data_IF_088483139380
#
_entry.id   IF_088483139380
#
_cell.length_a   1.000
_cell.length_b   1.000
_cell.length_c   1.000
_cell.angle_alpha   90.00
_cell.angle_beta   90.00
_cell.angle_gamma   90.00
#
_symmetry.space_group_name_H-M   'P 1'
#
loop_
_entity.id
_entity.type
_entity.pdbx_description
1 polymer ?
#
# COMPACT_ATOMS: atom_id res chain seq x y z
N UNK A 1 -11.71 -32.33 -2.44
CA UNK A 1 -10.11 -31.65 -3.07
C UNK A 1 -10.60 -30.23 -2.68
N UNK A 2 -10.21 -30.56 -1.13
CA UNK A 2 -10.62 -29.08 -0.30
C UNK A 2 -9.47 -28.26 -0.46
N UNK A 3 -9.35 -27.08 -1.31
CA UNK A 3 -8.13 -26.17 -0.40
C UNK A 3 -8.35 -25.62 0.89
N UNK A 4 -7.03 -24.96 0.97
CA UNK A 4 -7.00 -24.33 2.39
C UNK A 4 -8.01 -22.71 1.84
N UNK A 5 -8.64 -22.34 2.87
CA UNK A 5 -9.22 -21.05 3.34
C UNK A 5 -8.15 -20.51 4.31
N UNK A 6 -7.19 -19.05 3.64
CA UNK A 6 -6.55 -18.65 4.77
C UNK A 6 -7.35 -17.55 4.93
N UNK A 7 -7.05 -17.37 6.12
CA UNK A 7 -8.20 -16.27 7.28
C UNK A 7 -7.51 -14.81 6.83
N UNK A 8 -8.18 -13.91 6.72
CA UNK A 8 -8.27 -12.34 7.20
C UNK A 8 -7.42 -12.16 8.62
N UNK A 9 -6.35 -11.94 9.05
CA UNK A 9 -5.50 -11.94 10.11
C UNK A 9 -5.81 -10.71 10.65
N UNK A 10 -7.12 -9.85 11.47
CA UNK A 10 -7.04 -9.27 12.03
C UNK A 10 -6.27 -9.79 13.21
N UNK A 11 -5.10 -9.13 13.61
CA UNK A 11 -3.97 -9.22 14.74
C UNK A 11 -4.91 -9.04 16.00
N UNK A 12 -5.73 -9.91 16.31
CA UNK A 12 -5.83 -9.64 18.24
C UNK A 12 -4.69 -9.76 19.03
N UNK A 13 -4.14 -8.94 19.30
CA UNK A 13 -2.48 -9.12 20.55
C UNK A 13 -3.87 -9.74 21.69
N UNK A 14 -3.71 -10.52 22.19
CA UNK A 14 -3.42 -11.08 23.63
C UNK A 14 -2.38 -10.86 24.37
N UNK A 15 -2.66 -10.44 25.98
CA UNK A 15 -1.57 -10.04 26.48
C UNK A 15 -0.82 -10.97 27.09
N UNK A 16 0.24 -11.41 26.35
CA UNK A 16 1.62 -12.35 27.12
C UNK A 16 2.00 -13.52 25.87
N UNK A 17 2.88 -12.92 24.98
CA UNK A 17 4.12 -13.62 25.12
C UNK A 17 5.02 -12.49 23.85
N UNK A 18 5.68 -13.08 25.13
CA UNK A 18 7.24 -12.35 24.82
C UNK A 18 8.38 -12.84 23.81
N UNK A 19 9.13 -12.62 22.97
CA UNK A 19 9.88 -12.89 22.01
C UNK A 19 11.01 -13.57 22.92
N UNK A 20 11.40 -15.22 22.53
CA UNK A 20 12.36 -15.26 22.71
C UNK A 20 12.62 -16.12 21.33
N UNK A 21 14.02 -15.47 20.48
CA UNK A 21 14.95 -16.03 19.21
C UNK A 21 15.17 -16.59 18.86
N UNK A 22 14.94 -17.27 17.45
CA UNK A 22 15.36 -18.34 16.46
C UNK A 22 16.22 -17.50 16.08
N UNK A 23 17.72 -17.05 16.47
CA UNK A 23 18.98 -16.80 16.14
C UNK A 23 19.76 -17.95 16.26
N UNK A 24 19.86 -18.72 15.16
CA UNK A 24 21.47 -19.96 15.14
C UNK A 24 22.39 -19.16 14.19
N UNK A 25 23.62 -18.76 15.06
CA UNK A 25 25.09 -18.94 14.81
C UNK A 25 25.46 -19.05 15.87
N UNK A 26 26.07 -20.36 15.83
CA UNK A 26 27.51 -20.76 17.09
C UNK A 26 28.54 -20.37 17.55
N UNK A 27 28.23 -20.01 18.75
CA UNK A 27 30.10 -20.65 19.36
C UNK A 27 29.83 -20.57 21.08
N UNK A 28 30.76 -21.11 21.62
CA UNK A 28 30.94 -21.44 23.32
C UNK A 28 31.17 -20.47 23.70
N UNK A 29 30.89 -20.61 25.42
CA UNK A 29 31.60 -20.45 26.83
C UNK A 29 31.39 -19.22 26.93
N UNK A 30 31.09 -19.19 28.76
CA UNK A 30 31.42 -18.39 30.17
C UNK A 30 31.19 -17.04 30.16
N UNK A 31 30.76 -16.72 31.28
CA UNK A 31 31.14 -15.49 31.52
C UNK A 31 29.71 -14.28 32.58
N UNK A 32 29.65 -14.48 33.63
CA UNK A 32 28.46 -14.41 34.39
C UNK A 32 28.52 -12.65 34.40
N UNK A 33 27.63 -12.14 34.57
CA UNK A 33 27.97 -10.72 34.73
C UNK A 33 26.75 -9.64 34.32
N UNK A 34 25.67 -9.39 35.43
CA UNK A 34 25.03 -8.04 35.88
C UNK A 34 23.96 -7.23 34.93
N UNK A 35 23.04 -6.72 35.89
CA UNK A 35 21.58 -6.75 35.00
C UNK A 35 21.69 -5.00 35.08
N UNK A 36 21.65 -4.58 33.83
CA UNK A 36 21.63 -2.71 33.48
C UNK A 36 20.27 -2.50 33.05
N UNK A 37 19.20 -1.85 33.62
CA UNK A 37 18.14 -1.68 32.75
C UNK A 37 18.50 -0.19 32.04
N UNK A 38 17.10 -0.32 30.91
CA UNK A 38 17.05 0.81 29.38
C UNK A 38 16.73 0.63 28.78
N UNK A 39 15.19 0.33 28.89
CA UNK A 39 14.29 -0.17 27.68
C UNK A 39 14.02 1.80 27.05
N UNK A 40 14.52 1.78 25.85
CA UNK A 40 13.91 2.53 25.04
C UNK A 40 13.30 2.20 23.70
N UNK A 41 11.88 1.65 24.11
CA UNK A 41 11.10 1.36 23.06
C UNK A 41 11.34 2.28 21.76
N UNK A 42 12.14 2.38 20.78
CA UNK A 42 11.55 3.57 19.95
C UNK A 42 10.03 2.88 19.36
N UNK A 43 8.93 4.31 19.46
CA UNK A 43 7.92 3.85 18.68
C UNK A 43 8.02 5.17 17.22
N UNK A 44 8.00 4.38 16.44
CA UNK A 44 8.02 4.89 15.01
C UNK A 44 6.29 5.93 15.08
N UNK A 45 6.02 6.91 15.39
CA UNK A 45 4.77 7.32 15.06
C UNK A 45 4.12 7.57 13.69
N UNK A 46 3.07 6.70 13.19
CA UNK A 46 2.67 6.88 11.74
C UNK A 46 2.02 8.66 11.48
N UNK A 47 2.29 9.06 10.24
CA UNK A 47 2.04 10.49 9.41
C UNK A 47 0.77 11.16 9.67
N UNK A 48 0.22 10.95 11.58
CA UNK A 48 -1.75 11.85 11.24
C UNK A 48 -1.14 13.56 10.63
N UNK A 49 -2.39 13.97 10.99
CA UNK A 49 -2.64 15.34 10.05
C UNK A 49 -1.68 16.13 11.39
N UNK A 50 -0.69 17.17 10.29
CA UNK A 50 -0.19 17.76 11.46
C UNK A 50 1.70 17.88 11.02
N UNK A 51 1.89 16.24 10.12
CA UNK A 51 3.24 15.98 9.73
C UNK A 51 3.35 16.98 8.64
N UNK A 52 4.79 17.80 8.30
CA UNK A 52 5.22 18.57 7.19
C UNK A 52 5.75 17.77 6.31
N UNK A 53 6.03 18.28 5.74
CA UNK A 53 5.70 17.60 3.62
C UNK A 53 7.64 16.48 3.63
N UNK A 54 8.22 16.55 4.44
CA UNK A 54 9.12 15.42 4.66
C UNK A 54 9.15 14.27 5.27
N UNK A 55 8.17 14.58 6.12
CA UNK A 55 7.07 13.32 6.70
C UNK A 55 6.54 12.56 6.01
N UNK A 56 5.66 13.25 5.36
CA UNK A 56 4.58 12.47 4.48
C UNK A 56 6.03 11.46 3.18
N UNK A 57 6.34 12.29 2.75
CA UNK A 57 7.36 11.72 1.69
C UNK A 57 8.25 10.33 2.33
N UNK A 58 8.89 10.35 3.16
CA UNK A 58 9.25 9.14 4.34
C UNK A 58 8.09 8.52 4.49
N UNK A 59 7.43 8.56 5.26
CA UNK A 59 6.09 7.84 5.14
C UNK A 59 5.62 6.56 4.23
N UNK A 60 4.85 7.16 3.45
CA UNK A 60 4.44 6.85 2.15
C UNK A 60 5.22 5.82 1.54
N UNK A 61 6.18 6.26 0.96
CA UNK A 61 7.37 5.69 0.48
C UNK A 61 8.08 4.30 0.67
N UNK A 62 8.56 5.22 2.04
CA UNK A 62 9.35 3.70 3.18
C UNK A 62 8.30 2.73 3.53
N UNK A 63 7.04 3.12 4.37
CA UNK A 63 5.91 2.10 4.00
C UNK A 63 5.67 0.63 3.25
N UNK A 64 5.55 1.51 2.13
CA UNK A 64 5.34 0.68 0.59
C UNK A 64 6.22 -0.13 0.50
N UNK A 65 7.82 0.56 1.18
CA UNK A 65 8.87 -0.58 0.42
C UNK A 65 8.78 -1.78 1.60
N UNK A 66 8.43 -1.04 3.24
CA UNK A 66 8.65 -2.22 3.85
C UNK A 66 7.67 -3.28 3.94
N UNK A 67 6.19 -2.98 3.48
CA UNK A 67 5.04 -3.66 2.91
C UNK A 67 5.60 -4.70 2.03
N UNK A 68 6.11 -4.36 1.10
CA UNK A 68 6.26 -4.90 -0.43
C UNK A 68 7.72 -5.96 0.38
N UNK A 69 8.97 -5.66 1.05
CA UNK A 69 9.82 -6.72 1.80
C UNK A 69 9.27 -7.85 2.07
N UNK A 70 8.28 -7.23 3.20
CA UNK A 70 7.34 -7.85 4.10
C UNK A 70 6.61 -9.26 3.50
N UNK A 71 5.93 -8.48 2.28
CA UNK A 71 5.27 -9.43 1.57
C UNK A 71 6.33 -10.58 0.84
N UNK A 72 7.45 -10.37 0.09
CA UNK A 72 8.16 -11.16 -0.04
C UNK A 72 8.79 -12.29 0.45
N UNK A 73 9.26 -11.53 1.37
CA UNK A 73 9.81 -12.89 2.44
C UNK A 73 8.57 -13.60 3.34
N UNK A 74 7.40 -12.94 3.36
CA UNK A 74 6.58 -14.18 3.41
C UNK A 74 5.97 -15.34 1.97
N UNK A 75 6.51 -14.96 0.96
CA UNK A 75 5.83 -15.72 0.03
C UNK A 75 4.97 -14.99 -0.55
N UNK A 76 3.92 -13.95 0.04
CA UNK A 76 3.20 -13.39 -0.88
C UNK A 76 3.13 -12.41 -1.97
N UNK A 77 2.76 -13.27 -3.25
CA UNK A 77 2.99 -12.61 -4.40
C UNK A 77 1.99 -11.37 -4.89
N UNK A 78 0.78 -11.51 -4.64
CA UNK A 78 -0.43 -10.56 -4.57
C UNK A 78 0.13 -9.11 -3.81
N UNK A 79 0.11 -8.28 -4.03
CA UNK A 79 0.49 -6.60 -3.54
C UNK A 79 0.20 -5.52 -5.00
N UNK A 80 -1.20 -5.31 -3.65
CA UNK A 80 -2.29 -3.81 -3.95
C UNK A 80 -1.72 -2.55 -3.56
N UNK A 81 -1.14 -1.87 -4.12
CA UNK A 81 -0.83 -0.08 -3.89
C UNK A 81 -1.72 0.65 -4.49
N UNK A 82 -2.46 1.25 -3.09
CA UNK A 82 -3.36 2.62 -3.30
C UNK A 82 -2.29 3.99 -3.69
N UNK A 83 -2.48 4.54 -4.59
CA UNK A 83 -1.30 5.17 -5.27
C UNK A 83 -2.24 6.50 -5.50
N UNK A 84 -1.89 7.80 -6.11
CA UNK A 84 -2.80 8.88 -6.79
C UNK A 84 -2.70 9.08 -7.97
N UNK A 85 -4.19 9.85 -8.17
CA UNK A 85 -3.55 10.17 -10.27
C UNK A 85 -2.30 11.66 -9.81
N UNK A 86 -1.73 11.05 -11.48
CA UNK A 86 -1.00 12.60 -11.44
C UNK A 86 0.67 11.35 -10.75
N UNK A 87 0.57 10.97 -10.13
CA UNK A 87 1.77 10.00 -9.27
C UNK A 87 2.70 10.35 -9.79
N UNK A 88 4.01 10.76 -9.54
CA UNK A 88 4.89 11.14 -10.66
C UNK A 88 6.30 11.25 -9.58
N UNK A 89 7.62 10.62 -9.70
CA UNK A 89 8.46 10.50 -8.93
C UNK A 89 9.48 11.71 -9.44
N UNK A 90 9.23 12.03 -10.20
CA UNK A 90 10.04 12.95 -11.32
C UNK A 90 9.94 14.65 -11.25
N UNK A 91 8.73 14.82 -9.81
CA UNK A 91 8.53 15.91 -9.59
C UNK A 91 9.58 16.92 -8.84
N UNK A 92 10.52 17.66 -9.20
CA UNK A 92 11.57 17.98 -8.60
C UNK A 92 11.27 19.32 -7.51
N UNK A 93 10.20 20.35 -8.37
CA UNK A 93 9.88 21.30 -7.90
C UNK A 93 7.99 21.40 -7.85
N UNK A 94 7.42 22.33 -7.42
CA UNK A 94 6.09 22.57 -7.84
C UNK A 94 5.82 22.58 -8.67
N UNK A 95 4.68 22.56 -10.07
CA UNK A 95 4.05 23.03 -10.94
C UNK A 95 3.32 24.02 -10.46
N UNK A 96 3.84 25.11 -11.62
CA UNK A 96 3.21 26.74 -11.29
C UNK A 96 1.45 26.91 -10.49
N UNK A 97 1.46 27.44 -9.75
CA UNK A 97 -0.31 26.94 -8.97
C UNK A 97 -0.36 25.65 -8.28
N UNK A 98 0.35 24.70 -8.19
CA UNK A 98 0.34 23.76 -7.36
C UNK A 98 0.52 24.22 -6.21
N UNK A 99 0.13 23.53 -5.25
CA UNK A 99 0.49 23.80 -3.29
C UNK A 99 2.01 22.76 -3.53
N UNK A 100 2.81 23.30 -2.87
CA UNK A 100 3.96 22.58 -2.39
C UNK A 100 4.06 21.28 -1.61
N UNK A 101 3.01 21.22 -0.93
CA UNK A 101 2.51 19.86 0.04
C UNK A 101 1.99 19.14 -0.89
N UNK A 102 1.22 19.50 -1.86
CA UNK A 102 0.40 18.43 -2.53
C UNK A 102 1.52 17.85 -3.95
N UNK A 103 2.79 18.58 -4.53
CA UNK A 103 3.66 18.45 -4.96
C UNK A 103 4.46 17.29 -4.54
N UNK A 104 4.77 17.31 -3.24
CA UNK A 104 6.15 16.39 -2.05
C UNK A 104 4.79 15.05 -2.25
N UNK A 105 3.52 15.40 -1.93
CA UNK A 105 2.44 13.95 -2.03
C UNK A 105 2.48 13.33 -3.29
N UNK A 106 2.74 14.01 -4.47
CA UNK A 106 2.53 13.19 -5.85
C UNK A 106 3.23 12.94 -5.92
N UNK A 107 4.71 13.30 -5.50
CA UNK A 107 6.67 12.83 -5.43
C UNK A 107 6.69 11.63 -4.76
N UNK A 108 6.05 11.48 -3.12
CA UNK A 108 6.11 10.17 -3.02
C UNK A 108 5.08 9.30 -3.15
N UNK A 109 3.95 9.68 -3.74
CA UNK A 109 3.43 8.41 -4.48
C UNK A 109 4.39 7.66 -5.24
N UNK A 110 4.17 8.95 -6.43
CA UNK A 110 5.35 8.41 -7.59
C UNK A 110 6.11 7.47 -7.49
N UNK A 111 7.22 7.83 -6.58
CA UNK A 111 8.27 7.03 -5.89
C UNK A 111 7.77 5.14 -5.29
N UNK A 112 6.86 4.98 -4.82
CA UNK A 112 6.39 4.29 -4.39
C UNK A 112 6.00 3.56 -5.15
N UNK A 113 5.41 3.93 -6.07
CA UNK A 113 4.35 3.20 -7.20
C UNK A 113 5.99 2.74 -7.91
N UNK A 114 7.16 3.26 -8.43
CA UNK A 114 8.37 2.66 -8.85
C UNK A 114 9.01 2.20 -8.14
N UNK A 115 9.14 2.27 -6.84
CA UNK A 115 9.78 1.25 -5.94
C UNK A 115 8.65 -0.46 -6.04
N UNK A 116 8.04 -0.42 -6.07
CA UNK A 116 6.98 -1.41 -6.31
C UNK A 116 6.58 -1.99 -7.44
N UNK A 117 6.99 -1.36 -8.49
CA UNK A 117 7.06 -1.73 -9.94
C UNK A 117 8.55 -2.49 -10.31
N UNK A 118 9.63 -1.92 -9.76
CA UNK A 118 10.55 -2.79 -9.42
C UNK A 118 11.22 -3.87 -9.28
N UNK A 119 10.02 -4.67 -8.70
CA UNK A 119 10.25 -5.51 -7.63
C UNK A 119 9.45 -6.99 -8.59
N UNK A 120 10.67 -7.88 -8.91
CA UNK A 120 10.15 -8.47 -10.26
C UNK A 120 9.18 -10.18 -9.30
N UNK A 121 9.65 -10.09 -8.17
CA UNK A 121 8.86 -11.03 -7.61
C UNK A 121 7.24 -10.62 -7.13
N UNK A 122 6.78 -9.36 -7.46
CA UNK A 122 5.13 -9.32 -6.86
C UNK A 122 4.41 -9.06 -7.77
N UNK A 123 3.50 -9.80 -7.78
CA UNK A 123 2.23 -9.59 -8.94
C UNK A 123 1.29 -8.11 -8.39
N UNK A 124 1.60 -7.45 -8.98
CA UNK A 124 1.66 -6.14 -8.34
C UNK A 124 0.66 -5.27 -9.36
N UNK A 125 -0.09 -4.53 -8.62
CA UNK A 125 -1.55 -3.33 -9.32
C UNK A 125 -1.71 -2.49 -8.73
N UNK A 126 -0.73 -0.95 -9.32
CA UNK A 126 -1.29 -0.19 -8.92
C UNK A 126 -2.71 1.07 -9.01
N UNK A 127 -3.48 1.04 -7.91
CA UNK A 127 -4.42 1.71 -8.30
C UNK A 127 -4.77 3.31 -8.03
N UNK A 128 -4.74 4.14 -9.11
CA UNK A 128 -4.52 5.63 -8.64
C UNK A 128 -6.50 6.15 -9.29
N UNK A 129 -6.45 6.01 -7.59
CA UNK A 129 -7.85 7.13 -7.50
C UNK A 129 -8.33 8.50 -7.65
N UNK A 130 -9.04 9.22 -7.78
CA UNK A 130 -9.69 10.76 -8.13
C UNK A 130 -9.54 11.04 -6.95
N UNK A 131 -10.24 12.14 -7.05
CA UNK A 131 -10.43 13.03 -5.84
C UNK A 131 -11.76 11.96 -4.80
N UNK A 132 -11.02 11.72 -3.55
CA UNK A 132 -11.51 10.78 -2.90
C UNK A 132 -13.07 12.05 -2.02
N UNK A 133 -14.28 11.14 -1.59
CA UNK A 133 -15.29 11.73 -1.07
C UNK A 133 -15.55 10.54 -0.14
N UNK A 134 -16.53 11.23 1.00
CA UNK A 134 -16.92 10.44 1.84
C UNK A 134 -18.29 10.10 1.97
N UNK A 135 -18.49 10.12 0.64
CA UNK A 135 -20.49 9.95 0.51
C UNK A 135 -20.67 8.06 0.59
N UNK A 136 -21.46 7.89 0.75
CA UNK A 136 -21.81 6.52 0.67
C UNK A 136 -21.49 5.94 -1.15
N UNK A 137 -20.99 4.75 -1.30
CA UNK A 137 -20.62 4.01 -2.12
C UNK A 137 -21.73 4.04 -3.58
N UNK A 138 -21.39 4.30 -4.20
CA UNK A 138 -22.40 4.38 -5.54
C UNK A 138 -22.84 2.27 -6.38
N UNK A 139 -22.09 1.99 -5.96
CA UNK A 139 -21.22 0.47 -6.73
C UNK A 139 -21.02 0.84 -8.24
N UNK A 140 -20.96 1.75 -8.52
CA UNK A 140 -20.80 2.26 -10.12
C UNK A 140 -19.29 3.41 -10.14
N UNK A 141 -18.67 2.48 -10.93
CA UNK A 141 -16.99 3.34 -11.60
C UNK A 141 -17.01 2.98 -12.89
N UNK A 142 -15.90 4.15 -13.28
CA UNK A 142 -14.75 4.01 -14.52
C UNK A 142 -13.25 3.53 -14.06
N UNK A 143 -13.43 2.40 -14.14
CA UNK A 143 -11.56 1.32 -14.20
C UNK A 143 -11.06 1.54 -15.83
N UNK A 144 -9.88 1.87 -15.63
CA UNK A 144 -9.38 1.82 -17.02
C UNK A 144 -7.59 2.34 -16.51
N UNK A 145 -6.80 2.00 -17.43
CA UNK A 145 -5.41 2.75 -17.35
C UNK A 145 -5.46 4.23 -17.34
N UNK A 146 -6.34 4.73 -18.20
CA UNK A 146 -6.58 6.33 -18.05
C UNK A 146 -8.07 6.64 -18.24
N UNK A 147 -8.77 7.28 -17.20
CA UNK A 147 -10.25 7.54 -16.74
C UNK A 147 -10.72 9.29 -17.32
N UNK A 148 -9.52 9.37 -17.46
CA UNK A 148 -10.07 11.65 -16.89
C UNK A 148 -9.72 11.62 -15.46
N UNK A 149 -10.40 12.84 -15.00
CA UNK A 149 -10.05 13.40 -13.37
C UNK A 149 -11.40 13.39 -13.50
N UNK A 150 -12.04 12.61 -12.36
CA UNK A 150 -13.38 13.40 -11.55
C UNK A 150 -13.15 12.68 -10.19
N UNK A 151 -14.22 12.40 -9.07
CA UNK A 151 -14.21 11.95 -7.50
C UNK A 151 -14.64 10.63 -7.82
N UNK A 152 -14.61 9.96 -6.61
CA UNK A 152 -14.71 8.40 -6.37
C UNK A 152 -15.07 8.68 -4.74
N UNK A 153 -15.86 7.95 -4.23
CA UNK A 153 -16.01 7.56 -3.16
C UNK A 153 -15.04 6.66 -2.31
N UNK A 154 -14.83 6.65 -1.11
CA UNK A 154 -14.24 5.55 -0.71
C UNK A 154 -14.18 4.00 -0.18
N UNK A 155 -15.55 3.97 -0.48
CA UNK A 155 -16.38 2.79 -0.44
C UNK A 155 -16.37 2.29 -1.85
N UNK A 156 -16.35 2.88 -3.16
CA UNK A 156 -16.68 2.10 -4.10
C UNK A 156 -14.73 2.26 -4.30
N UNK A 157 -13.72 2.98 -3.53
CA UNK A 157 -12.50 2.61 -3.69
C UNK A 157 -11.77 1.11 -2.81
N UNK A 158 -12.70 1.18 -2.08
CA UNK A 158 -12.91 -0.20 -1.02
C UNK A 158 -12.95 -1.75 -2.17
N UNK A 159 -14.15 -1.34 -2.67
CA UNK A 159 -15.12 -2.41 -3.52
C UNK A 159 -14.24 -2.89 -4.62
N UNK A 160 -13.64 -1.74 -5.37
CA UNK A 160 -12.68 -1.98 -6.20
C UNK A 160 -11.54 -2.65 -5.82
N UNK A 161 -10.87 -2.53 -4.93
CA UNK A 161 -9.91 -3.30 -4.24
C UNK A 161 -10.09 -4.65 -3.91
N UNK A 162 -11.16 -4.78 -3.25
CA UNK A 162 -11.23 -6.27 -2.82
C UNK A 162 -11.85 -6.91 -4.20
N UNK A 163 -12.31 -6.28 -5.30
CA UNK A 163 -12.36 -7.19 -6.76
C UNK A 163 -11.27 -7.53 -7.54
N UNK A 164 -10.27 -6.63 -6.79
CA UNK A 164 -8.87 -6.40 -7.59
C UNK A 164 -8.27 -7.74 -6.63
N UNK A 165 -8.04 -8.01 -6.07
CA UNK A 165 -7.46 -8.76 -5.15
C UNK A 165 -7.35 -10.56 -5.81
N UNK A 166 -8.53 -11.03 -6.28
CA UNK A 166 -9.27 -12.26 -6.72
C UNK A 166 -8.96 -12.11 -8.65
N UNK A 167 -8.36 -10.86 -9.19
CA UNK A 167 -7.97 -11.03 -10.30
C UNK A 167 -6.45 -10.97 -10.54
N UNK A 168 -5.95 -12.30 -11.17
CA UNK A 168 -4.54 -12.32 -11.16
C UNK A 168 -4.27 -11.32 -12.68
N UNK A 169 -5.09 -11.07 -13.74
CA UNK A 169 -5.05 -10.36 -14.75
C UNK A 169 -4.61 -8.94 -14.96
N UNK A 170 -4.79 -8.53 -13.60
CA UNK A 170 -4.52 -6.71 -13.08
C UNK A 170 -2.82 -7.03 -12.91
N UNK A 171 -2.29 -8.30 -13.01
CA UNK A 171 -0.96 -7.90 -11.96
C UNK A 171 -0.15 -7.18 -13.30
N UNK A 172 1.24 -6.15 -12.88
CA UNK A 172 1.68 -5.23 -13.74
C UNK A 172 0.50 -4.52 -14.24
N UNK A 173 -0.05 -4.15 -13.90
CA UNK A 173 -1.28 -2.66 -14.69
C UNK A 173 -1.34 -2.09 -13.20
N UNK A 174 -1.22 -0.36 -14.14
CA UNK A 174 -1.43 0.49 -13.07
C UNK A 174 -3.04 1.26 -14.05
N UNK A 175 -4.01 1.24 -12.94
CA UNK A 175 -5.28 1.52 -13.31
C UNK A 175 -5.42 2.79 -12.73
N UNK A 176 -6.61 4.02 -13.36
CA UNK A 176 -7.03 4.65 -12.63
C UNK A 176 -8.57 4.46 -12.34
N UNK A 177 -9.03 5.06 -11.37
CA UNK A 177 -9.87 4.90 -10.83
C UNK A 177 -11.16 6.14 -9.79
N UNK A 178 -12.28 6.38 -11.61
CA UNK A 178 -12.89 7.39 -10.98
C UNK A 178 -14.60 7.03 -11.05
N UNK A 179 -15.47 7.86 -9.90
CA UNK A 179 -17.06 7.28 -10.69
C UNK A 179 -17.25 7.06 -12.14
N UNK A 180 -18.57 6.37 -12.13
CA UNK A 180 -18.86 6.43 -13.37
C UNK A 180 -20.45 5.65 -13.34
N UNK A 181 -20.26 4.78 -14.64
CA UNK A 181 -21.19 3.97 -14.86
C UNK A 181 -21.74 2.61 -14.74
N UNK A 182 -20.45 1.84 -14.66
CA UNK A 182 -20.25 0.67 -14.74
C UNK A 182 -20.07 0.11 -13.29
N UNK A 183 -20.79 -1.48 -13.07
CA UNK A 183 -20.79 -1.52 -11.48
C UNK A 183 -19.20 -1.82 -11.69
N UNK A 184 -18.89 -2.34 -10.40
CA UNK A 184 -17.74 -2.57 -9.79
C UNK A 184 -16.81 -3.83 -10.08
N UNK A 185 -17.96 -5.05 -10.19
CA UNK A 185 -17.65 -6.31 -10.29
C UNK A 185 -17.48 -6.32 -11.99
N UNK A 186 -18.02 -5.55 -13.22
CA UNK A 186 -17.71 -5.37 -14.26
C UNK A 186 -16.56 -4.75 -14.82
N UNK A 187 -16.47 -3.95 -14.11
CA UNK A 187 -15.15 -3.41 -14.14
C UNK A 187 -13.74 -3.56 -13.84
N UNK A 188 -13.99 -4.52 -12.82
CA UNK A 188 -12.91 -5.20 -12.02
C UNK A 188 -12.55 -6.26 -13.56
N UNK A 189 -13.71 -6.99 -14.01
CA UNK A 189 -13.28 -8.50 -14.49
C UNK A 189 -13.47 -7.98 -15.86
N UNK A 190 -13.60 -6.28 -16.56
CA UNK A 190 -13.28 -5.76 -17.82
C UNK A 190 -11.59 -5.87 -18.02
N UNK A 191 -11.17 -4.99 -16.93
CA UNK A 191 -9.55 -4.87 -16.98
C UNK A 191 -8.50 -6.11 -16.58
N UNK A 192 -9.21 -7.12 -15.72
CA UNK A 192 -8.56 -8.44 -15.93
C UNK A 192 -8.49 -9.00 -17.33
N UNK A 193 -9.25 -9.15 -18.18
CA UNK A 193 -9.16 -9.79 -19.61
C UNK A 193 -8.43 -9.29 -20.72
N UNK A 194 -8.03 -8.15 -20.45
CA UNK A 194 -7.61 -6.89 -21.52
C UNK A 194 -8.60 -6.79 -22.41
#
# INVERSE_FOLDING_TARGET
MTGPVLHLGAARCGPGAGPEAAQTRARTRNGAGNVGAGKRHGTVPGAGPGSGAARKETVDRDAALLFADAAERAGVRRFLVVSSMNADASLTEPPAGMDPVFAAYLRAKGAADDAVRARDTLDWTVLRPGRLTDDPGTGLVSLAEHTGRDEVTRDDVAAVLAGLLDEPGTAGMTLELIGGETRVADAVARVARG
#
